data_IF_566293740862
#
_entry.id   IF_566293740862
#
_cell.length_a   1.000
_cell.length_b   1.000
_cell.length_c   1.000
_cell.angle_alpha   90.00
_cell.angle_beta   90.00
_cell.angle_gamma   90.00
#
_symmetry.space_group_name_H-M   'P 1'
#
loop_
_entity.id
_entity.type
_entity.pdbx_description
1 polymer ?
#
# COMPACT_ATOMS: atom_id res chain seq x y z
N UNK A 1 13.00 -30.93 96.46
CA UNK A 1 12.99 -32.00 95.71
C UNK A 1 12.30 -30.53 94.20
N UNK A 2 12.96 -29.69 93.87
CA UNK A 2 12.63 -28.64 93.11
C UNK A 2 13.25 -28.20 91.72
N UNK A 3 14.30 -29.67 91.39
CA UNK A 3 15.19 -29.15 90.11
C UNK A 3 15.03 -29.52 88.73
N UNK A 4 14.13 -30.58 88.65
CA UNK A 4 14.02 -31.45 87.50
C UNK A 4 13.29 -30.95 86.35
N UNK A 5 11.87 -29.32 86.48
CA UNK A 5 11.16 -28.92 86.07
C UNK A 5 11.70 -27.52 84.89
N UNK A 6 13.01 -27.20 85.09
CA UNK A 6 12.98 -25.89 84.88
C UNK A 6 14.16 -26.57 83.24
N UNK A 7 14.92 -28.05 83.47
CA UNK A 7 15.71 -28.32 81.98
C UNK A 7 14.60 -28.44 81.12
N UNK A 8 13.72 -29.40 81.50
CA UNK A 8 12.52 -30.01 79.87
C UNK A 8 11.95 -29.13 79.49
N UNK A 9 11.72 -27.89 80.06
CA UNK A 9 11.05 -26.80 79.32
C UNK A 9 12.15 -25.70 78.15
N UNK A 10 13.08 -25.24 78.62
CA UNK A 10 14.12 -24.97 77.99
C UNK A 10 14.88 -25.94 77.04
N UNK A 11 15.05 -27.45 76.52
CA UNK A 11 15.01 -28.31 76.07
C UNK A 11 13.69 -28.30 74.94
N UNK A 12 12.59 -28.25 75.37
CA UNK A 12 11.37 -28.03 74.27
C UNK A 12 11.81 -26.87 73.46
N UNK A 13 12.10 -25.94 74.33
CA UNK A 13 11.95 -24.11 73.37
C UNK A 13 12.90 -24.36 72.84
N UNK A 14 14.18 -24.50 73.04
CA UNK A 14 15.17 -24.62 71.72
C UNK A 14 14.63 -25.81 70.81
N UNK A 15 14.27 -26.71 70.76
CA UNK A 15 13.89 -27.15 69.95
C UNK A 15 12.52 -27.05 68.57
N UNK A 16 11.70 -26.45 69.38
CA UNK A 16 11.00 -25.39 68.83
C UNK A 16 11.25 -24.10 67.96
N UNK A 17 12.15 -23.69 68.52
CA UNK A 17 12.91 -22.41 68.31
C UNK A 17 14.19 -22.97 66.74
N UNK A 18 14.31 -24.27 67.04
CA UNK A 18 14.95 -24.95 65.65
C UNK A 18 14.52 -25.26 64.43
N UNK A 19 13.02 -25.57 64.96
CA UNK A 19 11.66 -26.02 63.77
C UNK A 19 11.50 -24.66 63.35
N UNK A 20 11.05 -23.95 63.76
CA UNK A 20 10.77 -22.85 63.22
C UNK A 20 12.05 -22.47 62.62
N UNK A 21 13.20 -21.76 62.91
CA UNK A 21 14.40 -21.62 61.45
C UNK A 21 14.48 -21.88 61.04
N UNK A 22 14.44 -23.76 60.63
CA UNK A 22 14.43 -24.82 59.51
C UNK A 22 13.36 -24.15 58.45
N UNK A 23 12.24 -23.73 58.98
CA UNK A 23 10.89 -23.84 58.46
C UNK A 23 10.77 -22.34 57.43
N UNK A 24 11.55 -20.91 58.24
CA UNK A 24 11.98 -19.95 57.94
C UNK A 24 12.82 -19.87 56.41
N UNK A 25 13.93 -20.83 57.21
CA UNK A 25 14.90 -20.94 55.76
C UNK A 25 13.93 -21.91 54.64
N UNK A 26 13.46 -22.92 54.40
CA UNK A 26 12.76 -23.66 53.79
C UNK A 26 12.14 -22.21 52.58
N UNK A 27 11.08 -21.72 53.53
CA UNK A 27 9.93 -20.71 52.94
C UNK A 27 10.87 -19.46 52.21
N UNK A 28 12.00 -19.40 52.83
CA UNK A 28 12.27 -17.94 51.82
C UNK A 28 12.99 -18.85 50.85
N UNK A 29 13.75 -20.29 50.62
CA UNK A 29 14.12 -20.58 49.34
C UNK A 29 12.82 -21.16 48.19
N UNK A 30 11.84 -21.51 48.78
CA UNK A 30 10.39 -21.69 47.60
C UNK A 30 10.27 -20.42 47.31
N UNK A 31 10.50 -19.41 47.95
CA UNK A 31 10.06 -17.69 47.52
C UNK A 31 11.10 -17.76 46.86
N UNK A 32 12.25 -17.46 46.74
CA UNK A 32 13.51 -16.88 45.83
C UNK A 32 13.33 -18.11 44.67
N UNK A 33 13.21 -19.30 44.48
CA UNK A 33 12.84 -20.11 43.46
C UNK A 33 12.15 -19.87 43.00
N UNK A 34 10.62 -19.14 43.45
CA UNK A 34 9.26 -19.21 42.29
C UNK A 34 9.32 -17.85 42.03
N UNK A 35 10.41 -16.51 42.74
CA UNK A 35 11.10 -15.54 41.74
C UNK A 35 11.71 -15.76 40.74
N UNK A 36 12.29 -16.90 41.12
CA UNK A 36 13.70 -16.92 39.56
C UNK A 36 12.81 -17.31 38.43
N UNK A 37 11.99 -18.60 38.70
CA UNK A 37 11.06 -19.17 37.88
C UNK A 37 10.27 -17.65 36.67
N UNK A 38 9.86 -17.12 37.98
CA UNK A 38 8.81 -16.06 37.27
C UNK A 38 9.50 -15.06 36.26
N UNK A 39 10.76 -14.73 37.18
CA UNK A 39 11.88 -13.83 35.90
C UNK A 39 11.85 -14.51 34.53
N UNK A 40 12.18 -15.92 34.80
CA UNK A 40 12.40 -16.48 33.69
C UNK A 40 11.37 -16.77 32.52
N UNK A 41 10.06 -17.03 32.75
CA UNK A 41 8.86 -17.10 32.21
C UNK A 41 8.54 -15.53 31.81
N UNK A 42 8.96 -14.70 32.09
CA UNK A 42 8.29 -13.26 31.88
C UNK A 42 9.73 -13.16 30.78
N UNK A 43 10.78 -13.20 30.83
CA UNK A 43 11.47 -13.00 29.84
C UNK A 43 11.63 -14.03 28.65
N UNK A 44 11.08 -15.17 28.56
CA UNK A 44 10.10 -15.98 27.60
C UNK A 44 9.39 -15.28 26.89
N UNK A 45 8.37 -14.72 27.52
CA UNK A 45 7.14 -14.26 26.85
C UNK A 45 7.45 -12.86 26.11
N UNK A 46 8.55 -11.76 26.85
CA UNK A 46 8.94 -10.73 25.95
C UNK A 46 10.07 -11.19 24.68
N UNK A 47 10.84 -12.22 25.29
CA UNK A 47 11.60 -12.65 23.75
C UNK A 47 10.12 -13.00 22.59
N UNK A 48 9.21 -13.92 22.41
CA UNK A 48 8.25 -14.10 21.66
C UNK A 48 7.52 -12.99 21.70
N UNK A 49 7.61 -12.22 22.45
CA UNK A 49 6.40 -10.56 21.57
C UNK A 49 7.40 -9.56 20.92
N UNK A 50 8.62 -9.50 21.05
CA UNK A 50 9.65 -9.13 20.40
C UNK A 50 9.56 -9.17 18.86
N UNK A 51 9.66 -11.28 19.12
CA UNK A 51 9.77 -11.53 17.96
C UNK A 51 8.50 -11.55 17.12
N UNK A 52 7.75 -11.73 17.77
CA UNK A 52 6.11 -11.36 16.84
C UNK A 52 6.15 -10.05 16.34
N UNK A 53 6.40 -8.95 16.77
CA UNK A 53 6.48 -7.86 16.79
C UNK A 53 7.40 -7.57 15.56
N UNK A 54 8.30 -7.85 15.37
CA UNK A 54 9.66 -7.88 14.36
C UNK A 54 8.75 -8.00 12.90
N UNK A 55 7.96 -9.75 13.48
CA UNK A 55 7.66 -10.44 12.03
C UNK A 55 6.28 -9.70 11.77
N UNK A 56 5.56 -9.18 12.45
CA UNK A 56 4.15 -8.12 11.98
C UNK A 56 5.15 -7.08 11.10
N UNK A 57 6.26 -6.20 11.91
CA UNK A 57 6.63 -5.35 10.99
C UNK A 57 6.92 -5.24 9.81
N UNK A 58 7.79 -6.91 9.60
CA UNK A 58 8.28 -7.18 8.57
C UNK A 58 7.14 -7.68 7.48
N UNK A 59 6.15 -8.21 7.79
CA UNK A 59 5.03 -8.49 6.76
C UNK A 59 4.25 -7.32 6.29
N UNK A 60 4.22 -6.30 7.35
CA UNK A 60 3.60 -5.18 7.08
C UNK A 60 4.13 -4.16 5.66
N UNK A 61 5.54 -3.91 5.86
CA UNK A 61 6.49 -3.45 5.21
C UNK A 61 6.70 -4.26 3.48
N UNK A 62 6.53 -5.42 3.63
CA UNK A 62 5.97 -6.43 2.41
C UNK A 62 4.96 -5.89 1.83
N UNK A 63 3.57 -5.69 2.44
CA UNK A 63 2.72 -5.47 1.91
C UNK A 63 2.47 -3.97 1.41
N UNK A 64 2.75 -3.47 2.04
CA UNK A 64 3.25 -2.06 1.35
C UNK A 64 3.98 -1.40 0.30
N UNK A 65 4.88 -2.25 -0.05
CA UNK A 65 5.72 -2.04 -0.95
C UNK A 65 4.96 -2.72 -2.34
N UNK A 66 4.55 -4.33 -2.38
CA UNK A 66 3.54 -4.77 -3.37
C UNK A 66 2.13 -3.91 -3.51
N UNK A 67 1.80 -2.96 -2.68
CA UNK A 67 0.69 -1.91 -2.83
C UNK A 67 0.84 -1.10 -3.60
N UNK A 68 2.25 -0.11 -3.27
CA UNK A 68 2.51 0.71 -3.75
C UNK A 68 3.09 0.13 -5.20
N UNK A 69 3.76 -1.27 -5.84
CA UNK A 69 3.94 -1.94 -7.02
C UNK A 69 2.73 -1.36 -8.07
N UNK A 70 1.71 -2.17 -7.38
CA UNK A 70 0.35 -2.41 -7.93
C UNK A 70 0.01 -1.15 -8.14
N UNK A 71 -0.38 -0.22 -7.43
CA UNK A 71 -1.02 1.21 -8.03
C UNK A 71 0.10 1.94 -8.79
N UNK A 72 1.44 2.05 -8.88
CA UNK A 72 2.04 2.34 -10.11
C UNK A 72 1.81 1.53 -11.51
N UNK A 73 2.09 0.47 -11.22
CA UNK A 73 1.67 -0.28 -12.61
C UNK A 73 0.08 0.17 -13.20
N UNK A 74 -1.11 0.54 -12.47
CA UNK A 74 -2.28 0.64 -12.69
C UNK A 74 -1.72 1.91 -12.98
N UNK A 75 -1.54 2.93 -12.18
CA UNK A 75 -1.03 4.48 -12.94
C UNK A 75 -0.43 4.53 -14.51
N UNK A 76 0.67 3.56 -14.54
CA UNK A 76 1.01 3.50 -15.97
C UNK A 76 0.19 3.15 -16.84
N UNK A 77 -0.78 2.01 -16.78
CA UNK A 77 -1.68 1.88 -17.65
C UNK A 77 -2.53 2.92 -17.74
N UNK A 78 -3.12 3.15 -17.00
CA UNK A 78 -4.37 4.41 -16.98
C UNK A 78 -3.45 5.78 -18.02
N UNK A 79 -2.20 6.18 -17.94
CA UNK A 79 -1.55 6.80 -18.69
C UNK A 79 -1.42 6.47 -20.06
N UNK A 80 -1.16 5.61 -20.03
CA UNK A 80 -0.94 4.89 -21.58
C UNK A 80 -2.76 5.20 -22.81
N UNK A 81 -3.66 4.50 -21.83
CA UNK A 81 -4.98 4.90 -22.02
C UNK A 81 -5.77 5.86 -22.40
N UNK A 82 -4.94 7.09 -21.46
CA UNK A 82 -5.18 8.48 -21.82
C UNK A 82 -4.71 8.37 -22.78
N UNK A 83 -3.03 8.83 -23.30
CA UNK A 83 -2.51 9.00 -24.20
C UNK A 83 -3.18 8.33 -25.76
N UNK A 84 -3.62 7.12 -25.86
CA UNK A 84 -4.20 6.59 -27.12
C UNK A 84 -5.44 6.88 -27.34
N UNK A 85 -6.29 6.74 -26.44
CA UNK A 85 -7.35 7.83 -26.47
C UNK A 85 -7.40 9.68 -27.25
N UNK A 86 -6.61 9.94 -26.22
CA UNK A 86 -6.44 11.81 -26.84
C UNK A 86 -5.94 11.14 -28.70
N UNK A 87 -4.76 10.56 -28.68
CA UNK A 87 -4.39 9.88 -30.13
C UNK A 87 -5.51 10.19 -30.93
N UNK A 88 -6.68 8.89 -30.67
CA UNK A 88 -7.21 8.48 -31.44
C UNK A 88 -8.41 10.01 -31.58
N UNK A 89 -8.63 10.69 -30.49
CA UNK A 89 -9.60 11.90 -30.90
C UNK A 89 -8.88 13.04 -31.86
N UNK A 90 -7.67 13.41 -31.61
CA UNK A 90 -7.24 13.97 -32.19
C UNK A 90 -6.94 13.45 -33.93
N UNK A 91 -6.58 12.43 -34.17
CA UNK A 91 -6.97 11.99 -35.71
C UNK A 91 -8.08 12.04 -36.27
N UNK A 92 -9.49 11.42 -35.19
CA UNK A 92 -11.24 11.76 -35.70
C UNK A 92 -11.19 13.04 -35.42
N UNK A 93 -10.72 14.36 -35.27
CA UNK A 93 -10.66 15.81 -35.38
C UNK A 93 -10.05 16.00 -37.05
N UNK A 94 -8.82 15.65 -37.22
CA UNK A 94 -8.59 15.91 -38.75
C UNK A 94 -9.01 15.12 -39.64
N UNK A 95 -9.79 14.12 -39.46
CA UNK A 95 -10.15 13.45 -40.71
C UNK A 95 -11.94 14.28 -40.75
N UNK A 96 -12.54 14.68 -39.13
CA UNK A 96 -13.51 15.05 -39.23
C UNK A 96 -13.20 17.07 -39.99
N UNK A 97 -12.18 17.22 -39.72
CA UNK A 97 -11.23 18.97 -40.44
C UNK A 97 -11.36 18.87 -41.80
N UNK A 98 -10.60 17.81 -42.41
CA UNK A 98 -10.52 17.22 -43.68
C UNK A 98 -11.89 17.56 -44.62
N UNK A 99 -12.85 16.65 -44.36
CA UNK A 99 -14.25 16.23 -44.98
C UNK A 99 -14.98 17.39 -44.75
N UNK A 100 -14.76 18.26 -43.65
CA UNK A 100 -15.60 19.84 -43.87
C UNK A 100 -15.00 20.64 -44.63
N UNK A 101 -13.72 20.76 -44.82
CA UNK A 101 -13.08 21.32 -46.19
C UNK A 101 -13.08 20.67 -47.48
N UNK A 102 -13.27 19.66 -47.66
CA UNK A 102 -13.80 19.18 -49.00
C UNK A 102 -15.46 19.03 -49.17
N UNK A 103 -16.18 19.12 -48.36
CA UNK A 103 -17.57 19.63 -48.42
C UNK A 103 -18.03 21.01 -48.94
N UNK A 104 -16.65 22.30 -47.88
CA UNK A 104 -17.25 23.69 -48.46
C UNK A 104 -16.75 24.23 -49.93
N UNK A 105 -15.37 23.13 -50.01
CA UNK A 105 -14.39 23.20 -51.59
C UNK A 105 -15.80 23.07 -52.78
N UNK A 106 -16.47 21.98 -52.54
CA UNK A 106 -17.80 21.36 -53.14
C UNK A 106 -19.10 22.59 -53.47
N UNK A 107 -19.33 23.01 -52.51
CA UNK A 107 -20.12 24.21 -52.54
C UNK A 107 -19.55 25.43 -52.91
N UNK A 108 -18.39 26.05 -52.75
CA UNK A 108 -17.73 26.82 -53.33
C UNK A 108 -17.66 27.02 -55.19
N UNK A 109 -17.17 25.35 -55.32
CA UNK A 109 -16.91 25.04 -56.65
C UNK A 109 -18.63 25.09 -58.01
N UNK A 110 -19.60 24.29 -57.29
CA UNK A 110 -20.95 24.26 -57.55
C UNK A 110 -21.21 25.91 -57.75
N UNK A 111 -21.53 26.74 -56.76
CA UNK A 111 -21.39 28.18 -56.49
C UNK A 111 -20.91 28.69 -58.00
N UNK A 112 -19.55 28.62 -57.91
CA UNK A 112 -18.45 29.39 -59.29
C UNK A 112 -19.58 28.40 -60.70
N UNK A 113 -19.77 27.01 -60.61
CA UNK A 113 -19.70 26.34 -61.81
C UNK A 113 -21.42 27.13 -62.55
N UNK A 114 -22.02 27.37 -61.39
CA UNK A 114 -23.71 27.95 -61.61
C UNK A 114 -23.81 29.57 -61.98
N UNK A 115 -22.41 30.27 -61.70
CA UNK A 115 -22.34 31.46 -62.29
C UNK A 115 -21.76 31.45 -63.78
N UNK A 116 -21.24 30.08 -63.93
CA UNK A 116 -20.59 29.89 -65.37
C UNK A 116 -19.14 30.79 -65.55
N UNK A 117 -18.31 31.17 -64.21
CA UNK A 117 -17.02 31.11 -63.74
C UNK A 117 -16.35 29.93 -64.53
N UNK A 118 -16.53 28.95 -63.83
CA UNK A 118 -15.61 27.89 -64.02
C UNK A 118 -16.40 26.71 -64.31
N UNK A 119 -15.65 25.72 -65.31
CA UNK A 119 -16.60 24.54 -66.12
C UNK A 119 -16.58 23.76 -64.86
N UNK A 120 -17.51 22.57 -64.69
CA UNK A 120 -17.47 21.36 -64.00
C UNK A 120 -16.41 20.93 -63.50
N UNK A 121 -16.14 20.58 -62.10
CA UNK A 121 -14.92 19.80 -61.76
C UNK A 121 -15.15 18.71 -61.83
N UNK A 122 -14.22 17.77 -62.15
CA UNK A 122 -13.77 16.77 -62.21
C UNK A 122 -13.85 15.49 -61.00
N UNK A 123 -13.12 16.03 -60.49
CA UNK A 123 -12.66 15.55 -59.06
C UNK A 123 -12.82 16.64 -57.88
N UNK A 124 -12.16 16.14 -56.37
CA UNK A 124 -11.99 16.49 -55.37
C UNK A 124 -10.75 17.22 -55.33
N UNK A 125 -9.79 16.98 -55.98
CA UNK A 125 -8.36 17.20 -55.77
C UNK A 125 -8.17 18.72 -57.15
N UNK A 126 -8.78 18.43 -58.06
CA UNK A 126 -9.29 19.72 -59.33
C UNK A 126 -9.96 20.66 -58.52
N UNK A 127 -11.06 20.53 -58.35
CA UNK A 127 -11.95 21.86 -57.12
C UNK A 127 -11.20 22.33 -56.46
N UNK A 128 -10.47 21.59 -55.55
CA UNK A 128 -9.45 22.60 -54.40
C UNK A 128 -8.57 23.33 -55.04
N UNK A 129 -7.87 22.72 -56.28
CA UNK A 129 -6.92 23.30 -56.80
C UNK A 129 -7.10 25.12 -57.60
N UNK A 130 -8.13 24.75 -57.88
CA UNK A 130 -8.99 25.92 -59.03
C UNK A 130 -9.33 26.96 -57.60
N UNK A 131 -10.07 26.38 -56.51
CA UNK A 131 -10.45 27.55 -55.67
C UNK A 131 -9.21 28.28 -54.89
N UNK A 132 -7.82 27.35 -55.16
CA UNK A 132 -6.62 28.01 -54.47
C UNK A 132 -6.19 29.03 -55.46
N UNK A 133 -6.49 28.64 -56.73
CA UNK A 133 -6.52 29.53 -57.80
C UNK A 133 -6.45 31.05 -58.23
N UNK A 134 -7.90 30.71 -58.37
CA UNK A 134 -9.39 32.03 -58.22
C UNK A 134 -8.86 32.77 -57.26
N UNK A 135 -8.32 32.42 -55.62
CA UNK A 135 -7.79 33.33 -54.24
C UNK A 135 -6.80 34.60 -54.29
N UNK A 136 -6.13 34.16 -55.68
CA UNK A 136 -5.05 34.89 -55.61
C UNK A 136 -5.15 36.21 -56.86
#
# INVERSE_FOLDING_TARGET
>A
MAAKNSNSKNSKKSAAAKKAAATRKANAAKKSAAEVAAKAKRAAAAKKAAATRKANAAKKAAAEVAAKAKRAAAAKKAAATRKANAAKKAAAAKKAAATKKAAAAKREATKLAKKGIIKAPKSVGDMLSRIQKNKR
#
